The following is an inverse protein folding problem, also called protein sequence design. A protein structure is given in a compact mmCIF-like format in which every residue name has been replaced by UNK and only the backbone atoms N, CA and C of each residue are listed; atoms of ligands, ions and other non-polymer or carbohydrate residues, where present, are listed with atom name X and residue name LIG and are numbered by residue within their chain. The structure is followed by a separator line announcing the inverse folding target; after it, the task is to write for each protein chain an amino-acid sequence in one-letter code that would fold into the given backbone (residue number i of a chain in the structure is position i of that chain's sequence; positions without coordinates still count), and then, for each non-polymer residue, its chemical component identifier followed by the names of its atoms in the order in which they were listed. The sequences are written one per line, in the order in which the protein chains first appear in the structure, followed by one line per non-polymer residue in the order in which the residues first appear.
data_IF_451790441781
#
_entry.id   IF_451790441781
#
_cell.length_a   1.000
_cell.length_b   1.000
_cell.length_c   1.000
_cell.angle_alpha   90.00
_cell.angle_beta   90.00
_cell.angle_gamma   90.00
#
_symmetry.space_group_name_H-M   'P 1'
#
loop_
_entity.id
_entity.type
_entity.pdbx_description
1 polymer ?
#
# COMPACT_ATOMS: atom_id res chain seq x y z
N UNK A 1 -12.58 -18.39 -5.46
CA UNK A 1 -11.86 -18.16 -6.38
C UNK A 1 -10.38 -18.05 -6.08
N UNK A 2 -10.21 -17.45 -5.10
CA UNK A 2 -9.22 -16.47 -4.90
C UNK A 2 -7.93 -17.74 -4.13
N UNK A 3 -8.69 -18.53 -3.32
CA UNK A 3 -7.64 -19.92 -2.77
C UNK A 3 -7.46 -20.96 -3.93
N UNK A 4 -7.80 -21.19 -5.54
CA UNK A 4 -7.61 -21.90 -6.03
C UNK A 4 -6.60 -21.41 -7.03
N UNK A 5 -6.28 -19.80 -7.10
CA UNK A 5 -5.39 -19.47 -7.96
C UNK A 5 -4.00 -19.19 -7.04
N UNK A 6 -4.07 -19.21 -5.36
CA UNK A 6 -3.29 -19.13 -4.64
C UNK A 6 -2.57 -20.20 -4.31
N UNK A 7 -3.12 -21.74 -4.86
CA UNK A 7 -2.57 -23.05 -4.69
C UNK A 7 -1.60 -23.07 -5.88
N UNK A 8 -1.76 -22.89 -7.17
CA UNK A 8 -1.02 -22.43 -8.13
C UNK A 8 0.64 -22.30 -8.14
N UNK A 9 1.50 -22.76 -8.55
CA UNK A 9 2.68 -22.33 -8.47
C UNK A 9 3.09 -20.84 -9.10
N UNK A 10 2.31 -20.37 -10.21
CA UNK A 10 2.66 -19.09 -10.65
C UNK A 10 1.73 -17.80 -10.00
N UNK A 11 0.75 -18.17 -9.01
CA UNK A 11 0.43 -17.75 -7.87
C UNK A 11 0.93 -17.85 -6.84
N UNK A 12 1.72 -18.66 -6.26
CA UNK A 12 2.41 -18.40 -4.93
C UNK A 12 3.28 -17.43 -5.07
N UNK A 13 4.13 -17.58 -6.65
CA UNK A 13 5.29 -16.74 -7.07
C UNK A 13 4.71 -15.40 -6.66
N UNK A 14 3.83 -14.69 -7.19
CA UNK A 14 2.98 -13.40 -7.76
C UNK A 14 2.80 -13.62 -6.19
N UNK A 15 2.14 -13.76 -5.37
CA UNK A 15 1.82 -13.26 -4.28
C UNK A 15 2.88 -13.05 -3.51
N UNK A 16 4.19 -14.21 -3.38
CA UNK A 16 5.28 -14.12 -2.92
C UNK A 16 6.04 -12.73 -2.68
N UNK A 17 5.88 -11.94 -4.17
CA UNK A 17 6.63 -10.52 -4.42
C UNK A 17 5.80 -10.36 -3.78
N UNK A 18 4.83 -9.67 -3.20
CA UNK A 18 3.46 -8.44 -1.96
C UNK A 18 4.64 -8.50 -1.19
N UNK A 19 5.77 -9.63 -0.47
CA UNK A 19 6.53 -9.06 0.80
C UNK A 19 7.33 -8.05 0.73
N UNK A 20 7.88 -7.99 -0.82
CA UNK A 20 8.76 -6.58 -0.99
C UNK A 20 8.03 -5.31 -1.36
N UNK A 21 7.27 -5.86 -2.47
CA UNK A 21 6.18 -4.72 -2.81
C UNK A 21 5.66 -3.97 -2.27
N UNK A 22 3.87 -4.44 -1.97
CA UNK A 22 3.10 -3.61 -1.17
C UNK A 22 3.27 -3.58 0.47
N UNK A 23 3.93 -4.39 1.11
CA UNK A 23 3.90 -4.97 2.46
C UNK A 23 4.99 -3.72 3.10
N UNK A 24 5.79 -3.48 2.60
CA UNK A 24 6.69 -2.08 2.70
C UNK A 24 5.55 -0.50 3.09
N UNK A 25 5.26 -0.57 1.82
CA UNK A 25 4.12 0.73 0.95
C UNK A 25 3.74 0.91 2.80
N UNK A 26 2.55 -0.54 2.74
CA UNK A 26 1.46 -0.44 3.83
C UNK A 26 2.41 0.09 5.33
N UNK A 27 3.45 -0.60 5.81
CA UNK A 27 4.29 -0.39 6.89
C UNK A 27 4.82 1.00 6.85
N UNK A 28 5.18 0.99 5.81
CA UNK A 28 5.52 3.16 5.89
C UNK A 28 4.29 3.86 6.24
N UNK A 29 3.21 3.58 5.66
CA UNK A 29 1.86 4.17 5.56
C UNK A 29 1.60 4.56 7.12
N UNK A 30 1.59 3.21 7.86
CA UNK A 30 0.48 2.89 9.23
C UNK A 30 1.70 3.36 10.22
N UNK A 31 3.04 3.17 10.05
CA UNK A 31 4.16 3.57 11.26
C UNK A 31 4.82 5.20 10.88
N UNK A 32 4.84 5.45 9.51
CA UNK A 32 5.91 6.43 9.64
C UNK A 32 4.96 7.66 9.18
N UNK A 33 3.90 7.43 8.04
CA UNK A 33 2.81 8.44 8.05
C UNK A 33 1.71 8.39 9.29
N UNK A 34 1.32 7.66 10.42
CA UNK A 34 0.56 7.94 11.51
C UNK A 34 -0.66 7.37 10.56
N UNK A 35 -0.98 6.98 9.62
CA UNK A 35 -2.16 6.63 8.99
C UNK A 35 -2.75 5.20 9.42
N UNK A 36 -3.77 5.37 10.84
CA UNK A 36 -4.14 3.81 11.23
C UNK A 36 -5.71 4.18 10.87
N UNK A 37 -6.72 4.68 10.47
CA UNK A 37 -7.74 4.72 10.28
C UNK A 37 -8.72 5.67 9.38
N UNK A 38 -9.70 5.52 9.01
CA UNK A 38 -10.17 6.25 7.77
C UNK A 38 -11.02 7.20 8.67
N UNK A 39 -11.02 8.55 8.68
CA UNK A 39 -11.84 9.31 9.50
C UNK A 39 -13.29 9.61 8.81
N UNK A 40 -13.46 9.31 7.45
CA UNK A 40 -14.64 9.50 6.24
C UNK A 40 -15.45 8.12 6.54
N UNK A 41 -16.74 8.21 6.38
CA UNK A 41 -17.45 7.17 5.62
C UNK A 41 -17.90 7.41 4.44
N UNK A 42 -18.23 6.26 3.78
CA UNK A 42 -18.39 5.91 2.58
C UNK A 42 -17.40 5.69 1.63
N UNK A 43 -17.96 4.90 0.65
CA UNK A 43 -16.38 4.38 -0.35
C UNK A 43 -16.00 5.95 -1.70
N UNK A 44 -16.49 6.64 -1.67
CA UNK A 44 -16.11 8.00 -2.34
C UNK A 44 -15.35 8.65 -1.41
N UNK A 45 -15.52 9.17 -0.10
CA UNK A 45 -15.09 9.71 1.20
C UNK A 45 -13.80 9.15 1.02
N UNK A 46 -13.70 7.77 1.26
CA UNK A 46 -12.55 7.13 1.87
C UNK A 46 -11.56 6.84 0.50
N UNK A 47 -11.99 7.24 -0.89
CA UNK A 47 -11.24 7.11 -2.39
C UNK A 47 -10.17 8.25 -1.91
N UNK A 48 -10.88 9.26 -1.38
CA UNK A 48 -10.37 10.84 -1.09
C UNK A 48 -9.23 10.87 -0.50
N UNK A 49 -9.36 10.79 0.84
CA UNK A 49 -8.68 10.09 2.02
C UNK A 49 -7.45 9.39 1.78
N UNK A 50 -7.35 8.07 0.82
CA UNK A 50 -6.80 7.35 0.75
C UNK A 50 -5.61 8.08 -0.66
N UNK A 51 -6.49 8.83 -1.36
CA UNK A 51 -5.40 9.52 -2.56
C UNK A 51 -4.48 10.64 -2.04
N UNK A 52 -5.03 11.11 -0.90
CA UNK A 52 -4.19 11.78 -0.03
C UNK A 52 -3.16 11.44 0.60
N UNK A 53 -3.33 10.17 0.95
CA UNK A 53 -2.25 9.14 2.06
C UNK A 53 -1.13 8.88 1.02
N UNK A 54 -1.56 8.34 -0.15
CA UNK A 54 -0.98 7.87 -1.17
C UNK A 54 -0.05 8.99 -1.88
N UNK A 55 -0.20 10.24 -2.02
CA UNK A 55 0.09 11.19 -2.58
C UNK A 55 1.80 11.79 -1.47
N UNK A 56 1.07 11.57 -0.15
CA UNK A 56 2.08 12.04 1.12
C UNK A 56 3.28 10.93 0.61
N UNK A 57 2.92 9.84 0.73
CA UNK A 57 3.80 8.26 0.62
C UNK A 57 4.38 8.65 -0.65
N UNK A 58 3.95 9.27 -1.96
CA UNK A 58 4.98 9.33 -3.00
C UNK A 58 5.84 10.55 -3.22
N UNK A 59 5.32 11.94 -2.55
CA UNK A 59 6.38 12.62 -2.31
C UNK A 59 7.50 12.59 -1.50
N UNK A 60 7.53 11.78 0.01
CA UNK A 60 8.37 10.98 0.95
C UNK A 60 9.31 10.15 -0.13
N UNK A 61 8.45 9.86 -0.91
CA UNK A 61 9.38 8.42 -1.95
C UNK A 61 10.51 9.31 -2.95
N UNK A 62 9.49 10.18 -3.56
CA UNK A 62 10.45 11.07 -4.35
C UNK A 62 11.42 11.88 -3.48
N UNK A 63 11.37 12.24 -2.29
CA UNK A 63 12.40 13.29 -1.88
C UNK A 63 13.82 12.24 -1.67
N UNK A 64 13.36 10.84 -1.11
CA UNK A 64 13.96 9.57 -0.30
C UNK A 64 15.10 9.46 -1.83
N UNK A 65 14.37 9.48 -3.05
CA UNK A 65 14.95 9.44 -4.38
C UNK A 65 15.82 10.55 -4.71
N UNK A 66 15.69 11.68 -4.50
CA UNK A 66 16.66 12.98 -4.47
C UNK A 66 17.85 13.41 -3.71
N UNK A 67 17.83 13.00 -2.54
CA UNK A 67 18.38 13.24 -1.49
C UNK A 67 19.32 12.12 -1.46
N UNK A 68 19.05 10.90 -2.49
CA UNK A 68 19.97 9.90 -2.29
C UNK A 68 21.81 10.00 -3.44
#
# INVERSE_FOLDING_TARGET
MMTYQLKTQAGRELYGRRKCTVEPVFGIIKQVLGFRQFLMRGIQAVAVEWKLVAMAYNFKRMYAMATG
#
